data_IF_400216762931
#
_entry.id   IF_400216762931
#
_cell.length_a   1.000
_cell.length_b   1.000
_cell.length_c   1.000
_cell.angle_alpha   90.00
_cell.angle_beta   90.00
_cell.angle_gamma   90.00
#
_symmetry.space_group_name_H-M   'P 1'
#
loop_
_entity.id
_entity.type
_entity.pdbx_description
1 polymer ?
#
# COMPACT_ATOMS: atom_id res chain seq x y z
N UNK A 1 -15.95 8.52 -31.94
CA UNK A 1 -14.57 8.69 -31.78
C UNK A 1 -14.08 8.36 -30.29
N UNK A 2 -13.17 7.70 -29.57
CA UNK A 2 -12.59 7.35 -28.50
C UNK A 2 -12.27 8.93 -28.27
N UNK A 3 -12.23 9.17 -26.88
CA UNK A 3 -11.72 10.74 -26.21
C UNK A 3 -10.45 10.43 -25.36
N UNK A 4 -9.48 10.83 -26.18
CA UNK A 4 -8.13 10.76 -25.45
C UNK A 4 -8.33 11.37 -23.91
N UNK A 5 -7.83 10.38 -23.09
CA UNK A 5 -8.00 11.01 -21.90
C UNK A 5 -6.78 12.17 -21.48
N UNK A 6 -7.19 13.49 -20.44
CA UNK A 6 -6.51 13.96 -20.17
C UNK A 6 -5.11 13.41 -19.11
N UNK A 7 -3.81 13.73 -19.58
CA UNK A 7 -2.87 13.17 -18.75
C UNK A 7 -2.90 14.15 -17.32
N UNK A 8 -2.82 12.70 -16.42
CA UNK A 8 -3.59 13.16 -14.89
C UNK A 8 -2.03 13.38 -14.19
N UNK A 9 -0.94 12.25 -14.40
CA UNK A 9 0.27 11.92 -13.56
C UNK A 9 0.55 13.32 -12.94
N UNK A 10 1.48 14.10 -13.84
CA UNK A 10 2.74 15.67 -13.96
C UNK A 10 1.98 16.64 -12.65
N UNK A 11 0.70 16.94 -13.35
CA UNK A 11 -0.23 17.54 -12.11
C UNK A 11 -0.55 17.11 -11.10
N UNK A 12 -0.78 15.73 -10.80
CA UNK A 12 -1.20 15.36 -9.75
C UNK A 12 0.20 15.05 -8.41
N UNK A 13 1.33 14.60 -9.52
CA UNK A 13 2.83 14.90 -8.39
C UNK A 13 3.01 16.12 -7.99
N UNK A 14 2.84 17.15 -9.26
CA UNK A 14 2.97 18.27 -8.47
C UNK A 14 2.22 18.69 -7.21
N UNK A 15 0.54 18.40 -7.30
CA UNK A 15 -0.36 19.37 -6.64
C UNK A 15 0.15 18.54 -5.37
N UNK A 16 0.36 16.84 -4.78
CA UNK A 16 0.58 16.23 -3.77
C UNK A 16 1.56 16.61 -3.29
N UNK A 17 3.02 16.85 -4.13
CA UNK A 17 4.29 17.33 -3.52
C UNK A 17 4.51 18.98 -2.83
N UNK A 18 3.23 19.87 -3.27
CA UNK A 18 3.63 21.07 -2.99
C UNK A 18 2.90 21.25 -1.90
N UNK A 19 1.44 20.73 -2.19
CA UNK A 19 0.28 20.88 -0.64
C UNK A 19 0.13 19.94 0.14
N UNK A 20 1.12 19.23 0.67
CA UNK A 20 1.18 18.08 1.37
C UNK A 20 2.82 17.44 1.61
N UNK A 21 3.66 18.40 2.46
CA UNK A 21 4.83 18.50 2.70
C UNK A 21 5.57 16.92 3.11
N UNK A 22 6.41 16.21 2.29
CA UNK A 22 7.10 15.49 2.89
C UNK A 22 6.22 13.85 2.20
N UNK A 23 5.48 14.33 1.10
CA UNK A 23 5.09 13.09 0.52
C UNK A 23 5.74 13.11 -1.18
N UNK A 24 6.18 12.22 -1.02
CA UNK A 24 6.72 11.80 -2.35
C UNK A 24 6.29 10.59 -3.27
N UNK A 25 6.44 11.03 -4.61
CA UNK A 25 5.97 9.99 -5.49
C UNK A 25 6.85 9.22 -6.00
N UNK A 26 6.31 7.69 -6.13
CA UNK A 26 6.87 6.62 -5.74
C UNK A 26 6.06 5.51 -7.03
N UNK A 27 5.45 5.22 -7.47
CA UNK A 27 5.14 4.73 -8.42
C UNK A 27 4.08 4.42 -8.81
N UNK A 28 3.57 4.13 -10.30
CA UNK A 28 2.40 3.96 -11.14
C UNK A 28 2.36 2.48 -11.90
N UNK A 29 0.98 2.54 -11.14
CA UNK A 29 0.85 0.94 -11.74
C UNK A 29 -0.64 0.96 -12.08
N UNK A 30 -1.57 0.61 -13.00
CA UNK A 30 -3.01 -0.03 -13.64
C UNK A 30 -3.81 1.56 -12.84
N UNK A 31 -2.96 2.60 -13.23
CA UNK A 31 -3.83 3.81 -13.21
C UNK A 31 -3.60 4.33 -11.34
N UNK A 32 -3.04 3.70 -10.59
CA UNK A 32 -3.00 4.13 -9.24
C UNK A 32 -1.44 4.66 -9.37
N UNK A 33 -1.79 5.73 -8.32
CA UNK A 33 -0.92 6.51 -8.74
C UNK A 33 -0.09 6.57 -6.65
N UNK A 34 0.86 6.15 -6.31
CA UNK A 34 1.91 5.69 -5.19
C UNK A 34 2.16 6.72 -4.57
N UNK A 35 1.67 7.58 -3.10
CA UNK A 35 2.46 8.87 -2.21
C UNK A 35 3.24 8.14 -0.93
N UNK A 36 4.51 8.70 -1.09
CA UNK A 36 4.82 7.78 0.77
C UNK A 36 4.88 9.34 1.36
N UNK A 37 5.08 9.58 2.57
CA UNK A 37 5.50 10.13 3.57
C UNK A 37 6.42 9.34 4.76
N UNK A 38 7.68 9.52 4.42
CA UNK A 38 8.44 9.36 6.28
C UNK A 38 7.79 9.82 7.19
N UNK A 39 7.73 8.37 8.30
CA UNK A 39 7.62 8.65 9.48
C UNK A 39 8.43 8.11 10.57
N UNK A 40 8.67 9.17 12.23
CA UNK A 40 9.77 7.90 12.55
C UNK A 40 8.94 6.37 13.53
N UNK A 41 9.37 5.45 13.66
CA UNK A 41 8.33 4.69 14.29
C UNK A 41 7.39 3.77 12.90
N UNK A 42 7.21 4.34 11.94
CA UNK A 42 5.89 4.13 10.91
C UNK A 42 6.61 4.13 9.60
N UNK A 43 7.07 3.53 9.05
CA UNK A 43 8.31 3.58 8.25
C UNK A 43 7.86 4.51 6.77
N UNK A 44 6.38 4.48 5.96
CA UNK A 44 6.09 5.42 5.61
C UNK A 44 4.41 5.29 5.76
N UNK A 45 4.11 6.63 5.50
CA UNK A 45 2.33 6.48 5.36
C UNK A 45 2.31 6.37 3.87
N UNK A 46 1.25 5.84 3.52
CA UNK A 46 0.71 5.16 2.20
C UNK A 46 -0.49 6.56 1.78
N UNK A 47 -0.21 6.84 0.61
CA UNK A 47 -1.23 7.46 -0.11
C UNK A 47 -1.31 7.32 -1.29
N UNK A 48 -2.47 6.03 -1.70
CA UNK A 48 -2.52 5.58 -2.66
C UNK A 48 -3.88 6.90 -3.57
N UNK A 49 -3.83 7.55 -4.89
CA UNK A 49 -4.46 8.16 -5.50
C UNK A 49 -4.99 7.04 -6.64
N UNK A 50 -6.42 6.81 -6.86
CA UNK A 50 -6.73 6.14 -8.22
C UNK A 50 -7.20 6.66 -9.40
N UNK A 51 -6.94 6.51 -10.52
CA UNK A 51 -8.04 7.07 -11.52
C UNK A 51 -8.39 5.97 -12.26
N UNK A 52 -9.75 5.82 -12.22
CA UNK A 52 -11.02 5.39 -12.91
C UNK A 52 -11.57 5.54 -13.89
N UNK A 53 -12.00 4.41 -14.87
CA UNK A 53 -12.74 4.55 -16.09
C UNK A 53 -13.77 3.98 -15.63
N UNK A 54 -15.00 5.15 -15.35
CA UNK A 54 -16.36 5.10 -15.23
C UNK A 54 -17.37 3.52 -15.42
N UNK A 55 -17.30 3.72 -17.18
CA UNK A 55 -18.13 3.37 -17.93
C UNK A 55 -17.51 2.70 -19.32
N UNK A 56 -15.97 2.93 -19.49
CA UNK A 56 -15.69 2.57 -21.15
C UNK A 56 -15.62 3.39 -21.94
N UNK A 57 -16.97 4.80 -21.69
CA UNK A 57 -17.28 5.23 -22.59
C UNK A 57 -16.40 6.60 -22.79
N UNK A 58 -15.36 7.06 -22.14
CA UNK A 58 -14.53 8.01 -21.86
C UNK A 58 -14.74 8.99 -20.40
N UNK A 59 -15.60 8.51 -19.34
CA UNK A 59 -15.65 9.11 -18.74
C UNK A 59 -14.66 9.06 -17.56
N UNK A 60 -14.00 9.64 -16.98
CA UNK A 60 -13.06 9.53 -15.66
C UNK A 60 -13.15 10.46 -14.66
N UNK A 61 -12.70 9.56 -13.88
CA UNK A 61 -13.04 10.02 -12.25
C UNK A 61 -11.40 9.91 -11.57
N UNK A 62 -11.09 10.82 -10.70
CA UNK A 62 -10.04 10.22 -9.60
C UNK A 62 -10.16 10.40 -8.34
N UNK A 63 -10.11 9.25 -7.40
CA UNK A 63 -10.06 9.58 -6.51
C UNK A 63 -8.71 9.15 -5.39
N UNK A 64 -8.96 8.68 -3.80
CA UNK A 64 -8.39 8.60 -3.35
C UNK A 64 -8.32 7.17 -2.07
N UNK A 65 -7.82 6.56 -1.65
CA UNK A 65 -7.85 5.57 -0.85
C UNK A 65 -6.86 5.20 0.38
N UNK A 66 -7.37 5.08 1.31
CA UNK A 66 -7.04 4.72 3.02
C UNK A 66 -5.97 3.58 2.87
N UNK A 67 -4.77 3.19 2.47
CA UNK A 67 -4.76 2.15 3.32
C UNK A 67 -3.68 1.80 4.14
N UNK A 68 -3.34 3.08 4.77
CA UNK A 68 -2.45 3.64 6.23
C UNK A 68 -0.82 3.29 5.92
N UNK A 69 -0.19 3.09 7.35
CA UNK A 69 1.02 3.27 7.31
C UNK A 69 1.59 2.03 7.51
N UNK A 70 3.00 1.38 6.71
CA UNK A 70 3.81 0.73 6.93
C UNK A 70 5.26 0.80 6.71
N UNK A 71 6.19 -1.06 6.63
CA UNK A 71 7.45 -0.69 7.01
C UNK A 71 8.68 -0.70 5.63
N UNK A 72 8.16 -0.25 4.49
CA UNK A 72 8.92 0.38 3.19
C UNK A 72 8.18 0.81 2.38
N UNK A 73 8.61 2.00 1.38
CA UNK A 73 8.06 2.91 0.51
C UNK A 73 7.67 1.89 -0.55
N UNK A 74 8.54 1.28 -0.67
CA UNK A 74 8.28 0.81 -2.77
C UNK A 74 7.40 -0.61 -2.64
N UNK A 75 6.81 -0.75 -1.39
CA UNK A 75 5.64 -1.77 -0.97
C UNK A 75 4.41 -1.77 -1.83
N UNK A 76 4.11 -1.41 -3.16
CA UNK A 76 2.97 -2.11 -3.90
C UNK A 76 3.30 -2.47 -5.34
N UNK A 77 2.39 -3.93 -5.34
CA UNK A 77 1.37 -3.70 -5.87
C UNK A 77 1.20 -5.75 -5.53
N UNK A 78 -0.49 -5.61 -5.61
CA UNK A 78 -0.95 -6.95 -5.47
C UNK A 78 -1.63 -7.54 -4.29
N UNK A 79 -2.80 -7.55 -4.20
CA UNK A 79 -4.09 -7.97 -3.08
C UNK A 79 -4.29 -7.99 -1.66
N UNK A 80 -5.34 -7.19 -1.61
CA UNK A 80 -6.12 -7.89 -0.50
C UNK A 80 -5.48 -6.89 1.38
N UNK A 81 -6.76 -5.92 1.70
CA UNK A 81 -6.45 -5.04 2.93
C UNK A 81 -7.01 -6.18 4.25
N UNK A 82 -7.04 -7.49 3.85
CA UNK A 82 -7.01 -8.54 4.90
C UNK A 82 -5.91 -9.81 5.25
N UNK A 83 -4.69 -9.29 4.71
CA UNK A 83 -3.73 -10.60 4.86
C UNK A 83 -2.46 -9.97 4.81
N UNK A 84 -2.07 -8.31 4.97
CA UNK A 84 -0.96 -7.86 5.27
C UNK A 84 -0.83 -7.02 6.80
N UNK A 85 -0.61 -8.35 7.77
CA UNK A 85 -0.52 -7.91 9.11
C UNK A 85 1.12 -6.87 9.93
N UNK A 86 1.95 -6.61 8.39
CA UNK A 86 2.61 -5.52 8.65
C UNK A 86 2.35 -3.76 7.77
N UNK A 87 1.08 -3.77 7.78
CA UNK A 87 0.44 -2.36 7.65
C UNK A 87 -0.51 -1.93 8.87
N UNK A 88 -0.68 -0.69 9.31
CA UNK A 88 -1.80 -0.48 9.94
C UNK A 88 -2.62 0.42 8.96
N UNK A 89 -3.79 -0.07 8.75
CA UNK A 89 -4.68 0.75 8.21
C UNK A 89 -5.37 1.86 9.35
N UNK A 90 -4.94 3.05 8.60
CA UNK A 90 -5.62 4.07 9.93
C UNK A 90 -6.91 4.19 9.79
N UNK A 91 -7.65 3.45 8.85
CA UNK A 91 -9.28 3.92 9.63
C UNK A 91 -9.91 2.57 10.64
N UNK A 92 -9.88 2.96 11.44
CA UNK A 92 -10.51 2.19 11.92
C UNK A 92 -11.99 1.76 11.87
N UNK A 93 -11.84 -0.10 12.07
CA UNK A 93 -12.69 -1.14 12.10
C UNK A 93 -12.40 -2.32 11.21
N UNK A 94 -13.58 -3.25 11.50
CA UNK A 94 -13.19 -4.66 10.50
C UNK A 94 -13.61 -4.72 8.93
N UNK A 95 -12.50 -5.84 8.65
CA UNK A 95 -12.53 -5.76 7.09
C UNK A 95 -13.22 -6.46 6.43
N UNK A 96 -14.19 -6.48 5.11
CA UNK A 96 -13.68 -5.55 4.07
C UNK A 96 -14.01 -4.98 3.46
N UNK A 97 -13.22 -3.72 2.94
CA UNK A 97 -13.91 -2.98 2.19
C UNK A 97 -14.89 -1.50 3.11
N UNK A 98 -14.94 -1.64 3.92
CA UNK A 98 -16.16 -0.65 4.49
C UNK A 98 -15.50 0.93 5.47
N UNK A 99 -14.19 0.79 5.36
CA UNK A 99 -13.86 1.52 6.49
C UNK A 99 -13.31 3.34 6.28
N UNK A 100 -13.25 3.57 4.91
CA UNK A 100 -13.43 4.69 4.28
C UNK A 100 -14.63 5.23 4.47
N UNK A 101 -16.06 4.58 4.12
CA UNK A 101 -17.48 5.06 4.45
C UNK A 101 -17.96 4.78 5.39
N UNK A 102 -16.59 4.51 6.75
CA UNK A 102 -17.11 4.72 7.92
C UNK A 102 -16.68 6.27 8.79
N UNK A 103 -15.73 6.71 7.66
CA UNK A 103 -15.32 8.32 8.26
C UNK A 103 -16.82 9.22 7.97
N UNK A 104 -17.15 10.21 8.33
CA UNK A 104 -18.56 10.40 8.47
C UNK A 104 -17.98 11.78 7.27
N UNK A 105 -18.72 12.27 6.45
CA UNK A 105 -18.77 13.18 5.48
C UNK A 105 -18.59 14.56 6.88
N UNK A 106 -17.20 15.33 6.51
CA UNK A 106 -17.57 16.74 6.58
C UNK A 106 -18.48 17.35 6.56
N UNK A 107 -19.44 17.49 7.70
CA UNK A 107 -20.77 18.76 7.13
C UNK A 107 -20.35 19.76 6.60
N UNK A 108 -19.01 20.05 6.77
CA UNK A 108 -18.61 21.74 6.44
C UNK A 108 -17.80 21.05 4.81
N UNK A 109 -17.85 19.96 4.30
CA UNK A 109 -17.31 19.89 2.79
C UNK A 109 -18.29 20.61 2.17
N UNK A 110 -17.69 21.32 0.87
CA UNK A 110 -18.52 22.44 0.45
C UNK A 110 -19.01 21.38 -0.84
N UNK A 111 -20.18 21.62 -1.43
CA UNK A 111 -20.66 20.84 -2.14
C UNK A 111 -19.66 21.34 -4.14
N UNK A 112 -19.36 20.05 -4.70
CA UNK A 112 -18.92 20.33 -5.87
C UNK A 112 -19.67 19.77 -7.32
N UNK A 113 -19.40 20.23 -8.53
CA UNK A 113 -20.42 19.98 -9.68
C UNK A 113 -19.84 18.48 -10.09
N UNK A 114 -18.18 18.27 -9.41
CA UNK A 114 -17.45 17.32 -9.80
C UNK A 114 -17.51 15.95 -8.48
N UNK A 115 -18.07 16.43 -8.02
CA UNK A 115 -18.50 15.23 -6.79
C UNK A 115 -19.15 15.82 -5.65
N UNK A 116 -19.83 14.19 -4.81
CA UNK A 116 -21.03 14.69 -3.43
C UNK A 116 -19.86 14.65 -2.58
N UNK A 117 -20.38 15.30 -1.74
CA UNK A 117 -19.43 15.31 -0.58
C UNK A 117 -19.36 14.03 0.04
N UNK A 118 -18.18 13.60 1.04
CA UNK A 118 -18.04 12.14 1.45
C UNK A 118 -16.37 12.16 1.22
N UNK A 119 -15.82 11.07 1.91
CA UNK A 119 -14.70 10.59 1.74
C UNK A 119 -14.42 9.72 0.25
N UNK A 120 -15.35 8.95 0.22
CA UNK A 120 -15.42 8.01 -0.83
C UNK A 120 -16.10 8.18 -2.42
N UNK A 121 -16.61 9.55 -2.02
CA UNK A 121 -17.12 9.83 -3.70
C UNK A 121 -16.03 10.38 -5.03
N UNK A 122 -16.21 9.65 -6.06
CA UNK A 122 -15.13 10.04 -6.76
C UNK A 122 -15.66 11.10 -7.40
N UNK A 123 -14.24 11.79 -7.89
CA UNK A 123 -14.52 12.99 -8.10
C UNK A 123 -14.28 12.83 -10.12
N UNK A 124 -15.20 13.37 -10.70
CA UNK A 124 -15.33 13.09 -11.85
C UNK A 124 -14.52 14.27 -12.89
N UNK A 125 -13.65 13.88 -13.14
CA UNK A 125 -12.71 15.38 -13.89
C UNK A 125 -12.90 15.59 -15.49
N UNK A 126 -13.26 14.08 -16.27
CA UNK A 126 -13.96 14.33 -17.61
C UNK A 126 -15.01 13.50 -18.03
N UNK A 127 -15.87 14.38 -18.97
CA UNK A 127 -16.92 13.48 -19.10
C UNK A 127 -17.18 14.11 -21.07
N UNK A 128 -16.97 12.86 -21.84
CA UNK A 128 -16.58 12.99 -23.11
C UNK A 128 -15.97 14.12 -23.24
N UNK A 129 -16.02 15.00 -24.16
CA UNK A 129 -15.22 16.35 -24.69
C UNK A 129 -14.71 16.82 -23.32
N UNK A 130 -15.64 16.79 -22.11
CA UNK A 130 -15.13 18.34 -21.79
C UNK A 130 -14.28 17.36 -20.31
N UNK A 131 -13.57 18.83 -20.07
CA UNK A 131 -11.91 18.27 -19.30
C UNK A 131 -11.84 18.93 -18.31
N UNK A 132 -11.82 18.68 -16.69
CA UNK A 132 -11.48 19.48 -15.59
C UNK A 132 -11.06 19.01 -14.50
N UNK A 133 -9.82 18.90 -15.30
CA UNK A 133 -8.62 18.42 -14.17
C UNK A 133 -8.48 19.16 -13.31
N UNK A 134 -8.00 20.12 -13.30
CA UNK A 134 -7.48 21.57 -12.39
C UNK A 134 -8.12 21.65 -11.15
N UNK A 135 -9.71 21.87 -11.68
CA UNK A 135 -10.56 21.64 -10.81
C UNK A 135 -10.98 20.31 -10.31
N UNK A 136 -11.01 19.15 -10.46
CA UNK A 136 -10.70 18.29 -9.98
C UNK A 136 -9.49 18.25 -9.07
N UNK A 137 -8.44 18.44 -9.31
CA UNK A 137 -7.35 18.52 -8.43
C UNK A 137 -7.52 19.12 -7.55
N UNK A 138 -8.29 20.32 -7.53
CA UNK A 138 -8.35 21.29 -6.53
C UNK A 138 -9.44 20.32 -5.65
N UNK A 139 -10.30 20.12 -5.82
CA UNK A 139 -11.19 19.29 -4.67
C UNK A 139 -10.77 18.01 -4.45
N UNK A 140 -9.98 17.20 -5.12
CA UNK A 140 -9.00 16.28 -4.62
C UNK A 140 -7.98 17.15 -3.26
N UNK A 141 -7.23 17.50 -3.57
CA UNK A 141 -6.20 18.16 -2.49
C UNK A 141 -7.28 18.60 -1.15
N UNK A 142 -8.45 19.36 -1.25
CA UNK A 142 -9.80 19.51 -0.41
C UNK A 142 -9.97 18.19 0.82
N UNK A 143 -10.51 17.09 0.22
CA UNK A 143 -10.30 16.26 0.13
C UNK A 143 -9.69 15.31 1.29
N UNK A 144 -8.38 15.19 0.82
CA UNK A 144 -6.93 14.49 1.03
C UNK A 144 -6.69 14.94 2.67
N UNK A 145 -6.77 16.80 2.57
CA UNK A 145 -6.85 17.67 3.50
C UNK A 145 -7.87 17.16 4.91
N UNK A 146 -9.33 16.89 4.57
CA UNK A 146 -10.13 16.77 5.61
C UNK A 146 -10.26 15.55 5.80
N UNK A 147 -9.95 14.65 5.21
CA UNK A 147 -9.95 12.62 4.99
C UNK A 147 -8.92 12.16 5.37
N UNK A 148 -8.08 12.06 4.45
CA UNK A 148 -6.88 11.35 4.45
C UNK A 148 -5.74 11.38 5.61
N UNK A 149 -5.54 12.78 5.40
CA UNK A 149 -4.31 13.35 6.21
C UNK A 149 -4.58 12.95 8.32
N UNK A 150 -5.74 13.87 8.24
CA UNK A 150 -5.93 13.21 9.52
C UNK A 150 -6.10 11.75 10.16
N UNK A 151 -6.61 11.13 9.60
CA UNK A 151 -6.29 9.37 9.55
C UNK A 151 -5.14 9.18 9.53
N UNK A 152 -4.34 9.47 8.63
CA UNK A 152 -2.65 8.87 8.31
C UNK A 152 -1.94 9.56 9.49
N UNK A 153 -2.64 11.11 10.33
CA UNK A 153 -2.22 11.26 11.70
C UNK A 153 -2.64 11.20 13.11
N UNK A 154 -3.75 9.68 12.79
CA UNK A 154 -4.03 9.39 14.04
C UNK A 154 -3.41 8.33 14.82
N UNK A 155 -2.54 8.58 15.82
CA UNK A 155 -2.21 7.94 16.92
C UNK A 155 -2.64 6.71 16.83
N UNK A 156 -1.80 5.30 17.05
CA UNK A 156 -2.32 4.22 16.91
C UNK A 156 -2.49 3.71 18.18
N UNK A 157 -3.13 2.66 18.57
CA UNK A 157 -3.64 1.81 19.56
C UNK A 157 -2.27 1.11 19.66
N UNK A 158 -1.81 0.66 21.47
CA UNK A 158 -0.76 -0.28 21.65
C UNK A 158 -0.77 -1.72 20.81
N UNK A 159 -1.51 -2.37 20.71
CA UNK A 159 -1.53 -3.35 19.78
C UNK A 159 -1.23 -3.52 18.30
N UNK A 160 -1.79 -2.51 17.90
CA UNK A 160 -0.95 -1.83 16.77
C UNK A 160 0.27 -1.56 16.79
N UNK A 161 0.77 -0.59 17.52
CA UNK A 161 2.54 -0.62 17.27
C UNK A 161 3.10 -1.97 18.41
N UNK A 162 3.04 -2.71 18.94
CA UNK A 162 3.42 -3.84 19.30
C UNK A 162 3.00 -4.77 17.67
N UNK A 163 2.36 -4.63 17.10
CA UNK A 163 2.15 -5.06 15.71
C UNK A 163 3.04 -4.93 14.51
N UNK A 164 3.63 -3.80 14.69
CA UNK A 164 4.25 -3.25 13.93
C UNK A 164 5.89 -3.20 13.96
N UNK A 165 6.03 -3.46 15.28
CA UNK A 165 6.83 -3.79 15.76
C UNK A 165 8.23 -4.85 15.57
N UNK A 166 6.97 -5.60 15.96
CA UNK A 166 7.81 -7.19 14.97
C UNK A 166 8.16 -7.52 13.87
N UNK A 167 7.03 -6.43 12.79
CA UNK A 167 7.65 -6.47 10.99
C UNK A 167 8.88 -5.85 11.34
N UNK A 168 8.70 -4.42 11.90
CA UNK A 168 10.09 -3.54 12.02
C UNK A 168 11.53 -4.84 11.80
N UNK A 169 11.28 -5.18 13.16
CA UNK A 169 12.68 -6.63 13.11
C UNK A 169 12.87 -7.35 12.28
N UNK A 170 11.91 -7.73 11.52
CA UNK A 170 11.57 -8.95 10.40
C UNK A 170 12.47 -8.09 9.03
N UNK A 171 12.36 -6.45 8.82
CA UNK A 171 12.88 -6.00 7.91
C UNK A 171 13.78 -5.68 8.54
N UNK A 172 14.39 -4.93 9.52
CA UNK A 172 15.61 -4.53 10.31
C UNK A 172 16.72 -5.92 9.56
N UNK A 173 16.27 -7.34 9.92
CA UNK A 173 16.70 -8.75 10.03
C UNK A 173 16.97 -9.32 8.76
N UNK A 174 16.12 -8.86 7.67
CA UNK A 174 16.20 -9.56 6.41
C UNK A 174 16.36 -8.77 5.04
N UNK A 175 16.16 -7.54 4.77
CA UNK A 175 16.34 -6.62 3.91
C UNK A 175 18.14 -6.55 3.99
N UNK A 176 18.83 -6.31 5.00
CA UNK A 176 20.30 -6.31 4.52
C UNK A 176 21.12 -7.54 3.83
N UNK A 177 20.13 -9.03 4.07
CA UNK A 177 20.40 -9.77 3.40
C UNK A 177 20.26 -10.06 1.69
N UNK A 178 18.78 -9.71 1.77
CA UNK A 178 18.56 -9.19 0.44
C UNK A 178 19.74 -8.54 -0.27
N UNK A 179 19.66 -7.59 0.11
CA UNK A 179 20.69 -6.62 -0.36
C UNK A 179 21.99 -7.20 -0.99
N UNK A 180 22.61 -7.79 0.28
CA UNK A 180 23.57 -8.31 -0.06
C UNK A 180 24.01 -9.51 -0.97
N UNK A 181 22.68 -10.23 -0.99
CA UNK A 181 22.12 -11.31 -2.06
C UNK A 181 22.37 -11.04 -3.41
N UNK A 182 21.70 -9.24 -3.41
CA UNK A 182 21.54 -8.95 -5.10
C UNK A 182 22.93 -8.59 -5.42
N UNK A 183 24.30 -8.15 -4.37
CA UNK A 183 25.14 -7.96 -4.84
C UNK A 183 26.38 -9.08 -4.70
N UNK A 184 26.40 -9.93 -3.99
CA UNK A 184 27.15 -11.13 -4.20
C UNK A 184 26.98 -12.41 -4.62
N UNK A 185 25.71 -12.61 -4.95
CA UNK A 185 25.20 -13.85 -6.04
C UNK A 185 23.29 -13.64 -6.30
N UNK A 186 23.36 -12.57 -7.48
CA UNK A 186 22.19 -12.11 -7.92
C UNK A 186 20.82 -13.38 -8.88
N UNK A 187 22.62 -14.46 -9.35
CA UNK A 187 21.24 -15.73 -9.58
C UNK A 187 21.11 -16.45 -8.72
N UNK A 188 21.67 -16.52 -7.15
CA UNK A 188 20.64 -17.30 -5.72
C UNK A 188 19.40 -16.77 -5.74
N UNK A 189 19.91 -15.22 -6.09
CA UNK A 189 18.39 -14.20 -5.51
C UNK A 189 17.41 -14.73 -6.91
N UNK A 190 17.98 -14.52 -7.79
CA UNK A 190 16.82 -14.96 -9.00
C UNK A 190 16.39 -16.10 -8.85
N UNK A 191 17.18 -17.30 -8.22
CA UNK A 191 16.33 -18.54 -8.04
C UNK A 191 15.66 -18.46 -6.77
N UNK A 192 15.95 -17.99 -5.68
CA UNK A 192 14.98 -18.09 -4.52
C UNK A 192 13.76 -17.08 -5.04
N UNK A 193 13.74 -15.77 -6.03
CA UNK A 193 12.61 -15.33 -6.62
C UNK A 193 11.88 -16.03 -7.06
N UNK A 194 12.18 -17.13 -8.40
CA UNK A 194 11.58 -17.78 -9.54
C UNK A 194 10.99 -18.99 -8.14
N UNK A 195 11.69 -19.69 -6.91
CA UNK A 195 11.40 -20.20 -6.41
C UNK A 195 10.27 -19.72 -5.61
N UNK A 196 9.88 -18.44 -5.10
CA UNK A 196 8.95 -18.29 -4.07
C UNK A 196 7.98 -17.88 -5.18
N UNK A 197 8.04 -17.73 -6.18
CA UNK A 197 6.61 -17.22 -7.20
C UNK A 197 6.14 -18.04 -7.32
N UNK A 198 7.03 -19.81 -7.48
CA UNK A 198 6.33 -20.73 -7.93
C UNK A 198 5.43 -21.41 -7.03
N UNK A 199 5.96 -21.38 -5.56
CA UNK A 199 5.44 -21.54 -4.68
C UNK A 199 3.91 -20.86 -4.13
N UNK A 200 3.92 -19.45 -4.38
CA UNK A 200 2.95 -18.91 -4.36
C UNK A 200 1.91 -19.36 -5.39
N UNK A 201 2.15 -19.17 -6.15
CA UNK A 201 1.30 -20.17 -7.45
C UNK A 201 0.15 -21.18 -6.73
N UNK A 202 1.72 -21.87 -6.09
CA UNK A 202 0.19 -23.40 -5.43
C UNK A 202 -0.28 -23.44 -4.25
N UNK A 203 -1.11 -22.71 -4.64
CA UNK A 203 -2.47 -22.27 -3.30
C UNK A 203 -2.39 -23.66 -2.27
N UNK A 204 -2.40 -24.53 -2.77
CA UNK A 204 -2.66 -26.14 -1.75
C UNK A 204 -1.40 -26.57 -1.10
N UNK A 205 0.10 -26.46 -1.00
CA UNK A 205 1.17 -26.19 -0.81
C UNK A 205 1.57 -25.70 0.55
N UNK A 206 1.51 -26.47 1.53
CA UNK A 206 2.28 -25.74 2.55
C UNK A 206 3.05 -24.76 2.54
N UNK A 207 3.43 -23.42 3.40
CA UNK A 207 4.20 -22.48 2.74
C UNK A 207 5.78 -23.38 3.69
N UNK A 208 5.60 -24.57 4.95
CA UNK A 208 6.16 -25.03 5.13
C UNK A 208 7.55 -25.70 4.69
N UNK A 209 7.03 -26.59 3.27
CA UNK A 209 7.46 -27.48 3.24
C UNK A 209 8.38 -27.20 1.55
N UNK A 210 9.27 -27.91 1.29
CA UNK A 210 10.64 -27.72 0.03
C UNK A 210 10.82 -26.41 0.48
N UNK A 211 11.28 -25.87 1.27
CA UNK A 211 11.94 -24.31 1.05
C UNK A 211 13.19 -24.71 0.68
N UNK A 212 13.19 -23.30 -0.36
CA UNK A 212 14.82 -23.12 -0.75
C UNK A 212 15.31 -23.20 0.90
N UNK A 213 16.58 -23.30 -0.13
CA UNK A 213 17.81 -23.14 1.47
C UNK A 213 17.90 -22.10 1.88
N UNK A 214 17.90 -20.90 1.39
CA UNK A 214 18.18 -19.44 1.98
C UNK A 214 17.09 -19.21 2.52
N UNK A 215 15.52 -19.25 2.19
CA UNK A 215 14.27 -19.36 2.90
C UNK A 215 14.42 -20.06 4.34
N UNK A 216 14.73 -21.32 4.04
CA UNK A 216 14.68 -22.24 4.98
C UNK A 216 15.81 -21.66 6.74
N UNK A 217 16.82 -20.80 6.30
CA UNK A 217 17.44 -20.61 6.99
C UNK A 217 17.16 -19.10 7.52
N UNK A 218 16.52 -18.56 6.39
CA UNK A 218 16.03 -17.23 7.04
C UNK A 218 14.54 -17.45 7.88
N UNK A 219 14.12 -18.47 7.87
CA UNK A 219 12.75 -19.01 8.35
C UNK A 219 12.99 -19.01 9.81
N UNK A 220 14.37 -19.76 10.09
CA UNK A 220 14.94 -20.34 10.85
C UNK A 220 15.55 -18.59 12.20
N UNK A 221 15.99 -17.95 11.91
CA UNK A 221 16.52 -16.76 12.17
C UNK A 221 15.36 -15.88 12.69
N UNK A 222 13.87 -15.85 11.65
CA UNK A 222 12.50 -15.04 12.11
C UNK A 222 12.26 -15.77 13.03
N UNK A 223 11.79 -17.17 13.03
CA UNK A 223 11.62 -17.88 14.16
C UNK A 223 12.20 -17.41 15.88
N UNK A 224 13.15 -17.21 15.96
CA UNK A 224 13.87 -16.43 17.10
C UNK A 224 14.28 -14.81 17.15
N UNK A 225 13.27 -14.24 15.94
CA UNK A 225 12.96 -13.00 16.51
C UNK A 225 12.01 -12.61 17.45
N UNK A 226 12.16 -11.22 18.65
CA UNK A 226 10.96 -10.74 19.04
C UNK A 226 9.38 -10.37 18.47
N UNK A 227 8.23 -11.20 19.32
CA UNK A 227 6.95 -11.33 18.37
C UNK A 227 6.85 -12.57 17.43
N UNK A 228 7.97 -13.15 17.33
CA UNK A 228 7.46 -14.09 16.05
C UNK A 228 7.33 -15.19 16.94
N UNK A 229 9.23 -15.98 17.70
CA UNK A 229 9.30 -16.81 18.36
C UNK A 229 8.03 -17.30 19.75
N UNK A 230 7.64 -16.29 19.91
CA UNK A 230 6.34 -16.34 20.59
C UNK A 230 5.18 -17.10 20.18
N UNK A 231 4.79 -16.93 18.65
CA UNK A 231 3.53 -17.68 18.10
C UNK A 231 4.09 -18.42 16.54
N UNK A 232 5.76 -18.54 16.39
CA UNK A 232 5.88 -19.19 15.46
C UNK A 232 5.51 -20.68 15.37
N UNK A 233 5.56 -21.46 15.93
CA UNK A 233 5.31 -22.72 15.73
C UNK A 233 3.78 -23.24 16.16
N UNK A 234 3.14 -22.26 16.90
CA UNK A 234 1.62 -22.71 16.91
C UNK A 234 0.97 -21.63 15.97
N UNK A 235 1.15 -20.89 15.31
CA UNK A 235 0.76 -19.86 14.18
C UNK A 235 0.87 -20.46 12.64
N UNK A 236 0.39 -20.95 11.65
CA UNK A 236 0.29 -21.05 10.05
C UNK A 236 0.46 -19.87 9.67
N UNK A 237 -0.93 -19.36 10.13
CA UNK A 237 -1.22 -18.08 9.83
C UNK A 237 -0.26 -16.94 9.90
N UNK A 238 1.06 -16.78 11.02
CA UNK A 238 1.95 -15.96 10.99
C UNK A 238 3.07 -16.31 10.21
N UNK A 239 3.15 -17.81 9.76
CA UNK A 239 4.18 -18.10 8.60
C UNK A 239 3.49 -17.83 7.34
N UNK A 240 2.36 -18.15 7.15
CA UNK A 240 1.84 -17.38 5.61
C UNK A 240 2.25 -16.02 5.04
N UNK A 241 1.67 -15.02 6.72
CA UNK A 241 2.20 -13.63 6.62
C UNK A 241 3.72 -13.22 6.08
N UNK A 242 4.55 -13.85 7.16
CA UNK A 242 5.94 -14.12 6.45
C UNK A 242 6.13 -14.13 5.20
N UNK A 243 5.57 -15.26 5.01
CA UNK A 243 5.65 -16.01 3.55
C UNK A 243 5.60 -14.76 2.27
N UNK A 244 4.02 -14.25 2.77
CA UNK A 244 3.65 -13.34 1.70
C UNK A 244 4.44 -11.72 2.08
N UNK A 245 5.22 -11.71 3.02
CA UNK A 245 6.04 -10.43 3.53
C UNK A 245 6.92 -10.13 2.13
N UNK A 246 7.59 -11.45 1.95
CA UNK A 246 8.63 -11.79 0.70
C UNK A 246 8.05 -11.53 -0.48
N UNK A 247 7.05 -11.83 -0.97
CA UNK A 247 6.29 -11.16 -2.42
C UNK A 247 6.90 -9.58 -2.50
N UNK A 248 6.59 -9.01 -1.12
CA UNK A 248 6.52 -6.96 -1.62
C UNK A 248 7.93 -7.13 -0.97
N UNK A 249 9.10 -8.24 -0.17
CA UNK A 249 10.50 -7.56 -0.15
C UNK A 249 11.56 -8.02 -1.57
N UNK A 250 11.00 -8.81 -2.25
CA UNK A 250 11.93 -9.34 -3.37
C UNK A 250 11.40 -8.51 -4.51
N UNK A 251 9.98 -7.64 -4.48
CA UNK A 251 9.84 -6.40 -5.75
C UNK A 251 10.42 -5.38 -5.57
N UNK A 252 10.88 -4.94 -4.30
CA UNK A 252 11.62 -3.76 -4.09
C UNK A 252 13.74 -4.26 -4.16
N UNK A 253 13.43 -4.50 -4.37
CA UNK A 253 15.30 -5.63 -4.95
C UNK A 253 15.10 -6.57 -6.32
N UNK A 254 14.70 -5.79 -7.25
CA UNK A 254 14.41 -6.30 -8.31
C UNK A 254 15.80 -7.05 -8.97
#
# INVERSE_FOLDING_TARGET
MAVRSVPVKGKLIQMVETQFPGFRFVSESGGTYGFVREKPGYWYDYLPIDRYFEDGKGDLSINWYLIGGGHVPDWYDWTGLLHMPWRVNSARGGPPNYLIGQLAADPSEPSSLLTSPGPMEPIRYQTGPQKQLEQALEVLSDKLRRYAIPALETPLKPAEERRLARWRLLAERILPQIETLSLQAPGALEELKAWHKQKARRWKESVDTNNHPIMARWREEIRCLPGFAEEWDSSPILREWVFNWFTHAFYLHP
#
